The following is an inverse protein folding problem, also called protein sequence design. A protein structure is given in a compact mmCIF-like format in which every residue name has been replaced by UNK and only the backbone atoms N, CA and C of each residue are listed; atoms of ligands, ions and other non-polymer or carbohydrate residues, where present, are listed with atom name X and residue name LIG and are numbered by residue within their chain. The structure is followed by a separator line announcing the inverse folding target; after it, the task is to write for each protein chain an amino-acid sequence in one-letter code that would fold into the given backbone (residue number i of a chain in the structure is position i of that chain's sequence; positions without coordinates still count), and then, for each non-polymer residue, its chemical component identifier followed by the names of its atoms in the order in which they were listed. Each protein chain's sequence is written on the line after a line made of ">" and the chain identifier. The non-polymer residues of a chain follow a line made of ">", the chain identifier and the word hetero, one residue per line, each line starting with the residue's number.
data_IF_432766755781
#
_entry.id   IF_432766755781
#
_cell.length_a   1.000
_cell.length_b   1.000
_cell.length_c   1.000
_cell.angle_alpha   90.00
_cell.angle_beta   90.00
_cell.angle_gamma   90.00
#
_symmetry.space_group_name_H-M   'P 1'
#
loop_
_entity.id
_entity.type
_entity.pdbx_description
1 polymer ?
#
# COMPACT_ATOMS: atom_id res chain seq x y z
N UNK A 1 -1.31 21.68 1.71
CA UNK A 1 -0.13 20.65 0.05
C UNK A 1 -0.81 19.76 -0.42
N UNK A 2 -1.16 19.61 -1.77
CA UNK A 2 -1.87 18.58 -2.56
C UNK A 2 -0.87 18.04 -3.13
N UNK A 3 -0.86 17.05 -2.18
CA UNK A 3 0.49 15.62 -2.21
C UNK A 3 -0.63 15.00 -4.05
N UNK A 4 0.23 15.56 -4.78
CA UNK A 4 0.40 15.43 -6.36
C UNK A 4 -0.65 14.84 -7.25
N UNK A 5 -1.04 14.92 -8.09
CA UNK A 5 -1.94 14.69 -9.23
C UNK A 5 -1.36 14.00 -10.58
N UNK A 6 -1.09 12.81 -10.93
CA UNK A 6 0.11 12.75 -11.75
C UNK A 6 -1.47 12.93 -13.38
N UNK A 7 -0.54 13.37 -13.64
CA UNK A 7 -1.19 14.58 -15.05
C UNK A 7 -0.70 13.39 -16.15
N UNK A 8 -1.49 13.63 -17.03
CA UNK A 8 -1.56 12.32 -18.47
C UNK A 8 -0.57 12.94 -19.67
N UNK A 9 0.45 13.44 -19.00
CA UNK A 9 2.11 13.76 -20.41
C UNK A 9 2.77 12.76 -19.55
N UNK A 10 2.50 11.64 -20.40
CA UNK A 10 3.88 10.47 -20.54
C UNK A 10 4.77 10.77 -21.29
N UNK A 11 4.62 12.25 -21.93
CA UNK A 11 5.86 12.72 -22.77
C UNK A 11 6.59 13.90 -21.83
N UNK A 12 6.37 14.03 -20.82
CA UNK A 12 7.52 14.67 -20.48
C UNK A 12 8.93 14.15 -19.04
N UNK A 13 8.21 13.02 -19.03
CA UNK A 13 9.14 12.36 -18.16
C UNK A 13 9.74 10.59 -19.09
N UNK A 14 9.89 10.82 -20.59
CA UNK A 14 10.52 9.71 -20.94
C UNK A 14 12.17 10.61 -21.78
N UNK A 15 13.11 9.43 -20.62
CA UNK A 15 14.27 10.19 -21.44
C UNK A 15 14.89 8.85 -22.54
N UNK A 16 15.30 9.37 -23.73
CA UNK A 16 15.67 8.39 -24.36
C UNK A 16 16.67 7.98 -23.95
N UNK A 17 17.52 6.79 -23.35
CA UNK A 17 18.29 5.94 -23.51
C UNK A 17 19.62 6.08 -24.44
N UNK A 18 20.98 5.96 -24.14
CA UNK A 18 22.05 5.46 -25.44
C UNK A 18 21.67 4.45 -26.23
N UNK A 19 21.10 3.78 -26.35
CA UNK A 19 20.20 2.86 -27.25
C UNK A 19 19.08 3.28 -27.85
N UNK A 20 18.39 4.15 -27.55
CA UNK A 20 16.74 4.65 -27.65
C UNK A 20 15.86 3.35 -27.63
N UNK A 21 16.57 2.86 -26.29
CA UNK A 21 15.06 2.36 -24.76
C UNK A 21 14.69 3.36 -24.34
N UNK A 22 13.32 3.67 -24.00
CA UNK A 22 12.52 4.44 -23.41
C UNK A 22 13.22 3.69 -22.06
N UNK A 23 13.21 4.75 -21.38
CA UNK A 23 13.75 4.51 -20.00
C UNK A 23 13.35 5.13 -19.20
N UNK A 24 11.93 5.25 -18.69
CA UNK A 24 11.45 6.36 -17.45
C UNK A 24 12.03 6.60 -16.67
N UNK A 25 12.56 8.29 -16.45
CA UNK A 25 13.68 8.46 -15.49
C UNK A 25 12.47 9.96 -14.69
N UNK A 26 12.48 9.81 -13.70
CA UNK A 26 12.30 10.76 -12.77
C UNK A 26 13.38 11.46 -12.21
N UNK A 27 13.38 12.96 -12.66
CA UNK A 27 14.28 13.62 -12.32
C UNK A 27 14.16 14.82 -10.87
N UNK A 28 14.90 14.86 -10.32
CA UNK A 28 14.88 15.77 -9.19
C UNK A 28 16.06 16.04 -8.51
N UNK A 29 15.54 17.21 -7.79
CA UNK A 29 16.74 18.07 -7.36
C UNK A 29 16.29 18.07 -5.54
N UNK A 30 17.58 18.48 -5.07
CA UNK A 30 16.86 18.92 -3.31
C UNK A 30 17.46 20.40 -3.33
N UNK A 31 16.84 21.46 -2.89
CA UNK A 31 16.52 22.63 -2.63
C UNK A 31 17.58 23.11 -1.32
N UNK A 32 18.52 23.68 -1.28
CA UNK A 32 19.71 23.94 -0.08
C UNK A 32 19.31 23.84 0.90
N UNK A 33 18.07 24.27 0.99
CA UNK A 33 17.51 24.93 3.02
C UNK A 33 16.37 23.21 2.87
N UNK A 34 16.04 22.11 2.09
CA UNK A 34 15.53 21.21 2.25
C UNK A 34 16.92 20.22 3.48
N UNK A 35 15.72 20.16 4.12
CA UNK A 35 16.66 19.65 5.98
C UNK A 35 17.37 18.05 5.34
N UNK A 36 17.96 17.44 5.92
CA UNK A 36 18.92 15.88 5.87
C UNK A 36 17.54 15.15 6.08
N UNK A 37 16.65 15.31 7.50
CA UNK A 37 15.60 14.23 7.29
C UNK A 37 15.18 13.85 5.88
N UNK A 38 14.71 15.26 5.62
CA UNK A 38 13.50 15.48 4.53
C UNK A 38 14.32 14.90 3.12
N UNK A 39 15.41 14.81 2.78
CA UNK A 39 16.57 14.65 1.67
C UNK A 39 16.29 12.95 1.93
N UNK A 40 16.77 12.28 3.27
CA UNK A 40 16.76 10.79 3.25
C UNK A 40 15.79 9.92 2.87
N UNK A 41 14.38 10.85 3.45
CA UNK A 41 13.01 10.11 3.34
C UNK A 41 12.76 10.13 1.88
N UNK A 42 12.76 11.29 1.31
CA UNK A 42 12.80 11.35 -0.17
C UNK A 42 13.71 10.11 -0.94
N UNK A 43 15.24 10.02 -0.40
CA UNK A 43 15.54 9.18 -1.82
C UNK A 43 15.93 7.75 -1.04
N UNK A 44 14.67 7.71 0.17
CA UNK A 44 14.43 6.75 0.59
C UNK A 44 12.94 6.08 -0.37
N UNK A 45 11.98 6.41 -0.37
CA UNK A 45 10.99 6.54 -1.40
C UNK A 45 11.15 6.32 -2.76
N UNK A 46 12.17 7.16 -3.41
CA UNK A 46 12.70 6.90 -4.62
C UNK A 46 13.35 5.35 -5.04
N UNK A 47 14.14 5.05 -4.17
CA UNK A 47 14.77 3.45 -4.05
C UNK A 47 13.63 3.05 -3.86
N UNK A 48 12.21 2.53 -3.23
CA UNK A 48 11.31 1.39 -2.92
C UNK A 48 10.40 1.90 -4.19
N UNK A 49 9.88 2.93 -4.90
CA UNK A 49 9.32 2.96 -6.62
C UNK A 49 10.40 2.42 -7.23
N UNK A 50 11.73 2.99 -7.68
CA UNK A 50 12.50 1.99 -8.29
C UNK A 50 12.53 0.64 -8.43
N UNK A 51 12.82 0.33 -6.90
CA UNK A 51 12.77 -1.55 -6.76
C UNK A 51 11.01 -2.16 -7.75
N UNK A 52 9.91 -1.21 -6.82
CA UNK A 52 8.84 -2.28 -7.67
C UNK A 52 8.17 -1.69 -8.62
N UNK A 53 9.24 -0.60 -9.71
CA UNK A 53 8.81 0.02 -11.16
C UNK A 53 9.62 -0.42 -12.20
N UNK A 54 9.67 0.13 -13.33
CA UNK A 54 10.50 0.36 -13.97
C UNK A 54 10.71 1.63 -14.18
N UNK A 55 10.66 2.88 -13.32
CA UNK A 55 11.49 3.96 -13.52
C UNK A 55 12.44 4.11 -12.83
N UNK A 56 13.55 4.91 -12.82
CA UNK A 56 14.56 5.38 -12.39
C UNK A 56 14.39 7.26 -11.55
N UNK A 57 15.28 7.22 -10.60
CA UNK A 57 15.39 8.87 -10.36
C UNK A 57 16.82 9.08 -10.75
N UNK A 58 16.58 10.32 -11.04
CA UNK A 58 18.23 10.63 -11.33
C UNK A 58 18.09 11.95 -10.24
N UNK A 59 19.41 12.63 -9.96
CA UNK A 59 19.66 13.66 -9.48
C UNK A 59 20.03 14.99 -10.29
N UNK A 60 19.66 16.00 -10.88
CA UNK A 60 19.51 17.01 -11.47
C UNK A 60 19.95 17.97 -10.41
N UNK A 61 20.74 19.20 -11.76
CA UNK A 61 21.05 20.77 -11.27
C UNK A 61 19.43 21.20 -11.23
N UNK A 62 19.13 22.35 -10.48
CA UNK A 62 17.95 23.12 -10.45
C UNK A 62 17.75 23.88 -12.07
N UNK A 63 18.94 24.53 -12.53
CA UNK A 63 18.64 25.03 -13.93
C UNK A 63 18.44 24.33 -14.89
N UNK A 64 18.24 23.47 -14.97
CA UNK A 64 17.57 21.92 -16.09
C UNK A 64 16.09 22.27 -16.24
N UNK A 65 14.97 22.65 -15.16
CA UNK A 65 13.64 22.23 -15.47
C UNK A 65 13.03 22.84 -14.41
N UNK A 66 12.53 24.42 -14.47
CA UNK A 66 11.53 25.25 -14.28
C UNK A 66 10.44 24.77 -14.59
N UNK A 67 10.17 24.29 -15.65
CA UNK A 67 8.87 24.28 -16.41
C UNK A 67 8.32 22.77 -15.66
N UNK A 68 8.61 21.80 -15.23
CA UNK A 68 8.17 20.50 -14.70
C UNK A 68 7.57 20.88 -13.35
N UNK A 69 7.47 22.21 -13.14
CA UNK A 69 6.80 22.45 -11.64
C UNK A 69 5.11 23.37 -11.92
N UNK A 70 5.28 23.20 -13.76
CA UNK A 70 3.95 24.47 -13.68
C UNK A 70 2.97 23.40 -13.06
N UNK A 71 1.83 24.11 -12.97
CA UNK A 71 0.60 23.30 -11.99
C UNK A 71 -0.08 22.49 -13.58
N UNK A 72 -0.17 21.47 -13.38
CA UNK A 72 -1.32 20.40 -14.24
C UNK A 72 -2.75 21.03 -14.24
N UNK A 73 -3.33 21.09 -15.03
CA UNK A 73 -4.70 21.26 -15.08
C UNK A 73 -5.79 20.32 -14.71
N UNK A 74 -6.80 20.51 -14.40
CA UNK A 74 -7.87 19.59 -13.29
C UNK A 74 -8.33 18.38 -14.33
N UNK A 75 -8.66 18.82 -15.99
CA UNK A 75 -8.68 17.53 -16.80
C UNK A 75 -7.53 16.25 -17.38
N UNK A 76 -6.78 16.56 -16.83
CA UNK A 76 -5.27 15.57 -17.22
C UNK A 76 -4.97 14.57 -16.29
N UNK A 77 -6.33 14.11 -15.32
CA UNK A 77 -6.25 12.78 -14.70
C UNK A 77 -6.58 11.39 -14.88
N UNK A 78 -5.87 10.46 -15.06
CA UNK A 78 -6.08 9.49 -15.60
C UNK A 78 -6.70 8.55 -14.36
N UNK A 79 -7.48 7.59 -14.11
CA UNK A 79 -7.70 6.61 -13.25
C UNK A 79 -7.38 5.18 -13.61
N UNK A 80 -6.32 4.78 -15.01
CA UNK A 80 -5.98 3.96 -15.11
C UNK A 80 -7.14 2.17 -15.02
N UNK A 81 -8.57 2.23 -14.80
CA UNK A 81 -9.39 1.55 -14.22
C UNK A 81 -9.19 1.07 -12.65
N UNK A 82 -8.43 1.70 -12.18
CA UNK A 82 -7.73 1.78 -10.29
C UNK A 82 -8.91 2.17 -9.75
N UNK A 83 -9.25 1.08 -8.65
CA UNK A 83 -10.04 1.41 -7.40
C UNK A 83 -9.77 2.53 -7.05
N UNK A 84 -10.35 3.31 -5.88
CA UNK A 84 -9.76 3.97 -5.12
C UNK A 84 -9.55 3.61 -3.85
N UNK A 85 -8.67 4.18 -3.43
CA UNK A 85 -7.59 3.84 -2.01
C UNK A 85 -7.14 4.38 -1.21
N UNK A 86 -7.86 4.14 -0.17
CA UNK A 86 -7.86 4.80 1.24
C UNK A 86 -6.70 4.57 2.10
N UNK A 87 -5.89 4.11 1.56
CA UNK A 87 -4.61 3.91 2.34
C UNK A 87 -3.49 4.61 1.07
N UNK A 88 -3.63 4.98 0.32
CA UNK A 88 -3.14 5.51 -0.40
C UNK A 88 -2.09 6.30 0.44
N UNK A 89 -0.13 6.62 0.21
CA UNK A 89 0.50 7.35 0.44
C UNK A 89 -0.06 8.87 -0.06
N UNK A 90 -0.60 8.88 -1.24
CA UNK A 90 -1.39 10.69 -2.01
C UNK A 90 -2.41 10.88 -1.45
N UNK A 91 -3.16 10.30 -0.16
CA UNK A 91 -4.47 10.44 0.49
C UNK A 91 -3.81 11.54 1.67
N UNK A 92 -5.10 12.66 1.43
CA UNK A 92 -4.92 13.69 3.10
C UNK A 92 -5.47 12.70 4.24
N UNK A 93 -4.93 12.94 5.44
CA UNK A 93 -5.21 12.84 6.93
C UNK A 93 -6.33 12.87 6.94
N UNK A 94 -7.28 12.88 7.98
CA UNK A 94 -8.16 14.17 8.82
C UNK A 94 -8.13 13.92 10.15
N UNK A 95 -8.24 13.62 11.25
CA UNK A 95 -8.84 13.67 12.81
C UNK A 95 -9.77 13.08 12.81
N UNK A 96 -9.83 12.37 13.84
CA UNK A 96 -11.34 11.67 14.06
C UNK A 96 -12.09 12.99 15.01
N UNK A 97 -11.17 13.66 15.58
CA UNK A 97 -11.71 14.44 16.29
C UNK A 97 -12.16 16.16 15.13
N UNK A 98 -13.28 16.34 14.90
CA UNK A 98 -13.40 17.51 14.50
C UNK A 98 -12.97 17.52 12.90
N UNK A 99 -13.27 16.12 12.17
CA UNK A 99 -13.04 15.65 11.02
C UNK A 99 -13.11 17.13 10.06
N UNK A 100 -11.93 17.12 9.30
CA UNK A 100 -12.08 17.83 7.61
C UNK A 100 -12.49 16.65 6.48
N UNK A 101 -12.66 15.84 6.64
CA UNK A 101 -12.92 14.87 6.03
C UNK A 101 -13.30 13.28 6.43
N UNK A 102 -14.44 13.24 5.91
CA UNK A 102 -14.45 11.32 6.88
C UNK A 102 -14.76 10.51 5.24
N UNK A 103 -14.44 9.55 4.99
CA UNK A 103 -14.65 8.28 4.54
C UNK A 103 -16.23 7.82 4.42
N UNK A 104 -16.53 7.63 3.20
CA UNK A 104 -17.71 7.07 3.24
C UNK A 104 -17.99 5.57 4.26
N UNK A 105 -17.51 5.29 4.32
CA UNK A 105 -17.04 3.74 5.63
C UNK A 105 -16.42 4.21 6.32
N UNK A 106 -16.74 4.57 7.51
CA UNK A 106 -15.91 5.17 8.75
C UNK A 106 -14.90 4.01 9.30
N UNK A 107 -15.15 2.68 8.58
CA UNK A 107 -14.07 1.95 8.79
C UNK A 107 -12.67 2.02 8.51
N UNK A 108 -12.48 3.24 7.42
CA UNK A 108 -11.57 3.18 6.58
C UNK A 108 -10.84 4.63 7.75
N UNK A 109 -11.60 5.39 8.74
CA UNK A 109 -11.24 6.81 9.41
C UNK A 109 -9.60 6.49 9.73
N UNK A 110 -9.10 5.05 10.21
CA UNK A 110 -7.64 4.75 10.90
C UNK A 110 -7.11 4.65 9.35
N UNK A 111 -7.31 4.60 8.18
CA UNK A 111 -6.49 4.45 6.89
C UNK A 111 -6.26 5.11 6.29
N UNK A 112 -7.11 6.18 6.21
CA UNK A 112 -6.76 7.84 5.29
C UNK A 112 -5.20 8.48 5.86
N UNK A 113 -4.75 8.89 5.45
CA UNK A 113 -3.32 9.96 6.20
C UNK A 113 -2.13 8.77 5.69
N UNK A 114 -2.31 7.60 5.59
CA UNK A 114 -1.28 6.36 5.41
C UNK A 114 0.44 7.12 4.74
N UNK A 115 1.28 6.70 5.80
CA UNK A 115 2.24 7.07 5.51
C UNK A 115 3.08 6.55 4.35
N UNK A 116 1.99 4.45 4.27
CA UNK A 116 2.78 3.73 3.54
C UNK A 116 2.47 4.01 2.01
N UNK A 117 3.30 3.73 1.39
CA UNK A 117 3.12 2.99 -0.24
C UNK A 117 2.16 2.09 -0.70
N UNK A 118 0.81 2.54 -1.18
CA UNK A 118 0.27 1.10 -1.26
C UNK A 118 0.19 0.65 -2.60
N UNK A 119 -0.29 -0.79 -2.67
CA UNK A 119 -0.19 -1.25 -4.00
C UNK A 119 -0.87 -0.75 -5.23
N UNK A 120 -1.91 -0.20 -4.86
CA UNK A 120 -2.99 0.43 -5.69
C UNK A 120 -1.17 1.72 -5.83
N UNK A 121 -0.88 2.26 -5.53
CA UNK A 121 0.20 3.49 -5.77
C UNK A 121 1.32 3.19 -6.59
N UNK A 122 1.91 2.13 -6.49
CA UNK A 122 2.75 1.21 -7.42
C UNK A 122 1.94 1.28 -8.94
N UNK A 123 0.47 0.09 -8.89
CA UNK A 123 -0.12 -0.28 -9.80
C UNK A 123 -0.05 1.03 -10.65
N UNK A 124 -0.20 2.48 -9.70
CA UNK A 124 -0.63 3.28 -10.77
C UNK A 124 0.28 3.68 -11.69
N UNK A 125 1.70 4.09 -11.29
CA UNK A 125 2.60 4.40 -11.36
C UNK A 125 3.15 3.58 -12.77
N UNK A 126 2.76 2.03 -12.11
CA UNK A 126 3.28 0.99 -13.60
C UNK A 126 2.43 1.26 -14.67
N UNK A 127 1.31 1.43 -14.54
CA UNK A 127 0.27 1.77 -15.60
C UNK A 127 0.81 2.89 -16.31
N UNK A 128 1.06 4.23 -15.68
CA UNK A 128 1.42 5.39 -16.00
C UNK A 128 2.65 5.46 -16.93
N UNK A 129 3.85 4.76 -16.83
CA UNK A 129 4.72 4.52 -17.63
C UNK A 129 4.82 3.31 -18.04
N UNK A 130 3.99 2.63 -18.36
CA UNK A 130 3.90 0.98 -19.27
C UNK A 130 5.11 0.33 -18.71
N UNK A 131 5.35 0.22 -17.46
CA UNK A 131 5.97 -0.84 -17.02
C UNK A 131 5.24 -2.11 -16.70
N UNK A 132 4.03 -2.63 -16.99
CA UNK A 132 3.25 -3.69 -16.57
C UNK A 132 3.47 -4.01 -17.98
N UNK A 133 3.82 -3.50 -19.14
CA UNK A 133 4.07 -4.20 -20.34
C UNK A 133 5.45 -4.77 -20.86
N UNK A 134 6.54 -4.17 -19.99
CA UNK A 134 7.54 -4.59 -19.90
C UNK A 134 7.58 -6.22 -20.20
N UNK A 135 7.15 -7.16 -19.22
CA UNK A 135 7.20 -8.74 -19.11
C UNK A 135 5.92 -8.90 -19.47
N UNK A 136 6.13 -9.85 -19.95
CA UNK A 136 5.00 -11.02 -20.62
C UNK A 136 5.01 -12.07 -20.81
N UNK A 137 4.02 -12.98 -19.61
CA UNK A 137 3.66 -14.56 -19.41
C UNK A 137 3.62 -14.71 -18.31
N UNK A 138 4.17 -13.71 -17.28
CA UNK A 138 4.07 -14.67 -15.95
C UNK A 138 2.46 -14.48 -15.29
N UNK A 139 1.84 -15.28 -14.64
CA UNK A 139 0.18 -14.90 -14.47
C UNK A 139 0.56 -14.83 -13.12
N UNK A 140 0.22 -13.85 -12.58
CA UNK A 140 -0.25 -13.25 -11.19
C UNK A 140 -1.57 -13.21 -10.34
N UNK A 141 -1.58 -13.72 -9.11
CA UNK A 141 -2.57 -13.66 -9.21
C UNK A 141 -3.21 -12.92 -8.00
N UNK A 142 -4.19 -12.86 -7.43
CA UNK A 142 -4.96 -11.96 -6.05
C UNK A 142 -4.68 -10.79 -6.43
N UNK A 143 -4.62 -10.18 -8.31
CA UNK A 143 -4.38 -9.27 -8.51
C UNK A 143 -3.27 -8.58 -8.74
N UNK A 144 -1.89 -9.26 -8.80
CA UNK A 144 -0.65 -9.08 -8.68
C UNK A 144 -0.22 -8.78 -10.18
N UNK A 145 0.49 -7.85 -10.74
CA UNK A 145 1.33 -7.90 -12.07
C UNK A 145 2.95 -8.01 -11.85
N UNK A 146 3.10 -9.05 -13.23
CA UNK A 146 4.46 -9.06 -13.37
C UNK A 146 5.72 -8.21 -12.78
N UNK A 147 6.71 -8.20 -12.20
CA UNK A 147 7.87 -7.76 -11.90
C UNK A 147 8.35 -6.72 -13.06
N UNK A 148 8.32 -5.23 -13.39
CA UNK A 148 8.78 -4.76 -14.34
C UNK A 148 10.47 -5.18 -14.76
N UNK A 149 11.08 -5.39 -14.03
CA UNK A 149 12.53 -5.68 -13.93
C UNK A 149 13.08 -7.42 -13.90
N UNK A 150 12.35 -8.30 -13.41
CA UNK A 150 12.25 -9.90 -12.83
C UNK A 150 11.10 -10.15 -13.59
N UNK A 151 10.85 -10.49 -14.74
CA UNK A 151 10.23 -10.92 -15.13
C UNK A 151 9.53 -12.46 -14.78
N UNK A 152 10.29 -13.04 -14.01
CA UNK A 152 9.54 -14.59 -13.51
C UNK A 152 9.05 -14.01 -11.88
N UNK A 153 8.75 -13.06 -11.56
CA UNK A 153 8.30 -12.69 -10.15
C UNK A 153 7.11 -11.37 -10.31
N UNK A 154 6.22 -11.59 -9.50
CA UNK A 154 5.29 -10.40 -8.91
C UNK A 154 5.45 -9.76 -8.23
N UNK A 155 4.98 -8.42 -8.36
CA UNK A 155 4.21 -7.72 -7.34
C UNK A 155 2.97 -7.84 -6.90
N UNK A 156 3.44 -7.85 -5.61
CA UNK A 156 2.26 -8.64 -5.07
C UNK A 156 1.01 -7.51 -4.19
N UNK A 157 -0.49 -7.55 -4.18
CA UNK A 157 -0.85 -6.51 -2.90
C UNK A 157 -0.47 -7.49 -1.57
N UNK A 158 -0.90 -6.33 -0.56
CA UNK A 158 -0.49 -6.38 0.72
C UNK A 158 -1.41 -7.37 1.07
N UNK A 159 -0.57 -8.62 1.65
CA UNK A 159 -1.27 -10.06 2.42
C UNK A 159 -0.68 -11.14 1.48
N UNK A 160 0.22 -11.09 0.55
CA UNK A 160 0.03 -12.33 -0.55
C UNK A 160 1.93 -11.90 -0.60
N UNK A 161 2.27 -12.92 -1.44
CA UNK A 161 4.07 -12.77 -1.33
C UNK A 161 4.16 -13.90 -2.44
N UNK A 162 5.22 -14.65 -2.01
CA UNK A 162 5.32 -15.73 -3.30
C UNK A 162 5.73 -15.47 -4.86
N UNK A 163 6.23 -16.38 -5.60
CA UNK A 163 6.82 -16.32 -6.90
C UNK A 163 5.40 -15.30 -7.64
N UNK A 164 4.25 -16.05 -7.42
CA UNK A 164 2.60 -15.62 -8.39
C UNK A 164 1.86 -14.75 -7.30
N UNK A 165 2.51 -14.39 -6.25
CA UNK A 165 1.41 -13.68 -5.48
C UNK A 165 -0.17 -14.34 -4.41
N UNK A 166 0.43 -15.74 -4.49
CA UNK A 166 -0.26 -17.03 -4.50
C UNK A 166 -0.29 -17.44 -2.87
N UNK A 167 0.88 -17.49 -2.32
CA UNK A 167 1.07 -17.57 -1.05
C UNK A 167 1.42 -16.79 0.21
N UNK A 168 1.32 -16.80 1.33
CA UNK A 168 1.60 -16.19 2.43
C UNK A 168 3.21 -15.15 2.37
N UNK A 169 3.08 -14.21 2.65
CA UNK A 169 4.55 -13.16 2.86
C UNK A 169 5.30 -13.97 3.71
N UNK A 170 6.76 -13.59 3.54
CA UNK A 170 7.76 -14.19 3.75
C UNK A 170 7.83 -13.19 5.08
N UNK A 171 6.81 -12.80 6.23
CA UNK A 171 7.09 -12.04 7.09
C UNK A 171 6.79 -12.29 8.42
N UNK A 172 7.35 -13.26 8.88
CA UNK A 172 7.16 -14.36 10.02
C UNK A 172 5.49 -14.56 10.73
N UNK A 173 4.49 -13.87 9.74
CA UNK A 173 3.11 -14.31 9.97
C UNK A 173 2.97 -15.69 9.65
N UNK A 174 1.20 -15.73 9.82
CA UNK A 174 0.78 -17.14 9.49
C UNK A 174 -0.41 -17.70 8.86
N UNK A 175 -0.80 -19.29 9.02
CA UNK A 175 -2.36 -19.54 8.79
C UNK A 175 -3.12 -19.54 10.22
N UNK A 176 -4.37 -19.11 10.35
CA UNK A 176 -5.06 -18.87 11.69
C UNK A 176 -6.35 -19.74 11.00
N UNK A 177 -6.21 -21.20 11.74
CA UNK A 177 -7.62 -21.90 11.59
C UNK A 177 -8.93 -21.34 12.65
N UNK A 178 -10.57 -21.00 11.88
CA UNK A 178 -11.72 -19.78 12.61
C UNK A 178 -11.86 -20.72 12.73
N UNK A 179 -12.22 -21.44 13.84
CA UNK A 179 -13.05 -22.27 14.79
C UNK A 179 -14.11 -22.13 15.38
N UNK A 180 -15.74 -22.64 15.56
CA UNK A 180 -16.40 -22.26 16.72
C UNK A 180 -15.89 -22.01 18.05
N UNK A 181 -15.16 -22.31 18.47
CA UNK A 181 -14.22 -21.48 19.88
C UNK A 181 -13.65 -20.25 19.30
N UNK A 182 -13.42 -19.50 19.77
CA UNK A 182 -12.95 -17.82 20.59
C UNK A 182 -11.42 -18.12 20.34
N UNK A 183 -10.46 -17.81 19.51
CA UNK A 183 -8.92 -18.05 19.56
C UNK A 183 -8.30 -16.52 19.73
N UNK A 184 -7.44 -16.88 20.84
CA UNK A 184 -6.95 -15.29 21.15
C UNK A 184 -5.73 -15.23 20.45
N UNK A 185 -5.36 -14.59 20.16
CA UNK A 185 -3.95 -14.38 18.96
C UNK A 185 -3.26 -13.27 19.71
N UNK A 186 -2.01 -13.34 20.60
CA UNK A 186 -1.34 -11.98 21.15
C UNK A 186 0.10 -11.92 19.95
N UNK A 187 0.51 -10.64 19.91
CA UNK A 187 0.88 -10.08 18.90
C UNK A 187 1.66 -9.28 19.76
N UNK A 188 3.40 -9.02 19.63
CA UNK A 188 3.93 -8.46 20.51
C UNK A 188 4.93 -8.02 19.45
N UNK A 189 4.96 -6.95 18.99
CA UNK A 189 6.31 -6.15 17.47
C UNK A 189 6.72 -4.98 18.08
N UNK A 190 8.38 -5.09 17.84
CA UNK A 190 9.02 -3.49 18.45
C UNK A 190 9.64 -4.00 17.11
N UNK A 191 9.56 -2.81 16.18
CA UNK A 191 10.76 -2.50 15.03
C UNK A 191 11.99 -2.17 16.10
N UNK A 192 13.11 -3.20 15.76
CA UNK A 192 14.21 -2.65 16.55
C UNK A 192 15.33 -1.68 15.88
N UNK A 193 15.10 -1.83 14.21
CA UNK A 193 15.53 -0.70 13.17
C UNK A 193 14.85 0.23 13.17
N UNK A 194 15.59 1.60 13.26
CA UNK A 194 15.51 2.85 12.92
C UNK A 194 15.15 3.00 11.55
N UNK A 195 14.40 1.99 10.56
CA UNK A 195 13.50 1.76 9.37
C UNK A 195 12.68 2.16 9.42
N UNK A 196 12.58 3.49 8.29
CA UNK A 196 11.22 4.58 8.39
C UNK A 196 9.81 3.15 7.75
N UNK A 197 10.48 2.16 7.59
CA UNK A 197 9.23 0.73 6.77
C UNK A 197 9.20 0.32 8.47
N UNK A 198 7.29 -0.18 7.52
CA UNK A 198 6.83 -0.62 8.87
C UNK A 198 7.10 -2.00 8.97
N UNK A 199 7.90 -2.59 10.50
CA UNK A 199 7.52 -4.27 10.41
C UNK A 199 5.74 -4.88 10.27
N UNK A 200 5.53 -5.68 9.22
CA UNK A 200 4.57 -6.04 9.24
C UNK A 200 4.72 -7.56 9.18
N UNK A 201 3.58 -8.34 9.89
CA UNK A 201 3.08 -9.82 10.26
C UNK A 201 2.16 -10.20 9.95
N UNK A 202 2.25 -10.81 8.61
CA UNK A 202 0.47 -11.29 7.85
C UNK A 202 -0.25 -12.54 8.35
N UNK A 203 -1.68 -12.36 8.29
CA UNK A 203 -2.24 -13.82 9.30
C UNK A 203 -3.23 -14.09 8.42
N UNK A 204 -2.90 -15.22 7.35
CA UNK A 204 -4.43 -15.49 7.00
C UNK A 204 -5.25 -16.52 7.74
N UNK A 205 -6.64 -15.58 7.91
CA UNK A 205 -7.55 -16.15 8.82
C UNK A 205 -8.35 -17.14 7.36
N UNK A 206 -8.22 -18.78 7.70
CA UNK A 206 -9.27 -19.31 7.10
C UNK A 206 -10.28 -20.14 7.66
N UNK A 207 -11.71 -19.91 7.57
CA UNK A 207 -12.72 -21.09 8.04
C UNK A 207 -12.32 -22.61 8.51
N UNK A 208 -13.09 -23.22 9.09
CA UNK A 208 -12.63 -24.66 9.21
C UNK A 208 -13.82 -25.34 8.54
N UNK A 209 -14.81 -24.88 8.18
CA UNK A 209 -16.18 -25.10 7.15
C UNK A 209 -16.41 -24.42 6.13
N UNK A 210 -17.24 -24.92 5.31
CA UNK A 210 -18.02 -23.83 4.36
C UNK A 210 -19.00 -23.02 4.98
N UNK A 211 -19.14 -21.66 4.23
CA UNK A 211 -20.18 -20.87 4.33
C UNK A 211 -20.39 -20.06 5.79
N UNK A 212 -18.95 -20.52 6.93
CA UNK A 212 -19.28 -19.67 7.85
C UNK A 212 -18.58 -17.99 8.03
N UNK A 213 -19.15 -17.46 9.25
CA UNK A 213 -18.44 -15.75 8.84
C UNK A 213 -18.01 -16.01 10.05
N UNK A 214 -16.64 -15.56 9.64
CA UNK A 214 -15.31 -15.31 10.82
C UNK A 214 -15.83 -13.69 11.49
N UNK A 215 -15.68 -14.30 12.95
CA UNK A 215 -16.15 -12.57 13.74
C UNK A 215 -15.10 -12.68 13.98
N UNK A 216 -14.10 -11.36 13.78
CA UNK A 216 -12.47 -10.60 14.50
C UNK A 216 -12.98 -9.55 15.16
N UNK A 217 -12.77 -9.91 16.89
CA UNK A 217 -12.92 -8.57 17.81
C UNK A 217 -11.64 -8.09 18.29
N UNK A 218 -11.28 -7.16 18.52
CA UNK A 218 -10.27 -6.30 18.77
C UNK A 218 -10.15 -6.15 20.13
N UNK A 219 -9.90 -6.08 21.36
CA UNK A 219 -9.74 -5.94 23.17
C UNK A 219 -9.12 -4.62 23.41
N UNK A 220 -7.96 -4.86 22.32
CA UNK A 220 -7.46 -3.36 23.38
C UNK A 220 -6.74 -2.28 21.58
N UNK A 221 -7.67 -1.29 22.33
CA UNK A 221 -7.23 0.25 21.23
C UNK A 221 -6.35 1.33 22.41
N UNK A 222 -5.54 1.41 21.99
CA UNK A 222 -4.48 2.38 22.97
C UNK A 222 -4.52 3.57 22.31
N UNK A 223 -5.72 4.54 22.75
CA UNK A 223 -6.15 5.96 21.89
C UNK A 223 -4.83 7.00 22.16
N UNK A 224 -3.81 6.59 23.14
CA UNK A 224 -2.52 7.23 22.58
C UNK A 224 -1.92 6.99 21.37
N UNK A 225 -2.44 6.02 20.70
CA UNK A 225 -1.66 5.60 19.49
C UNK A 225 -2.47 5.79 18.31
N UNK A 226 -3.78 6.17 18.78
CA UNK A 226 -4.18 6.73 17.18
C UNK A 226 -4.49 8.29 17.17
N UNK A 227 -3.08 7.87 16.05
CA UNK A 227 -2.81 9.45 15.24
C UNK A 227 -3.18 8.73 13.49
N UNK A 228 -3.93 9.73 12.91
CA UNK A 228 -4.76 9.66 11.46
C UNK A 228 -3.22 7.96 10.57
N UNK A 229 -4.01 7.71 9.65
CA UNK A 229 -2.94 6.73 8.63
C UNK A 229 -2.68 5.44 9.63
N UNK A 230 -2.93 5.45 10.98
CA UNK A 230 -2.05 4.27 11.84
C UNK A 230 -0.68 4.76 11.44
N UNK A 231 0.13 5.78 11.70
CA UNK A 231 1.73 5.83 11.50
C UNK A 231 2.22 5.47 12.62
N UNK A 232 2.39 5.52 13.71
CA UNK A 232 2.81 4.72 14.81
C UNK A 232 2.83 3.17 14.86
N UNK A 233 1.86 2.20 15.01
CA UNK A 233 1.01 0.78 15.14
C UNK A 233 -0.01 0.87 14.60
N UNK A 234 -0.61 -0.29 14.16
CA UNK A 234 -1.96 -0.75 13.89
C UNK A 234 -2.08 -2.10 13.50
N UNK A 235 -3.25 -2.18 13.61
CA UNK A 235 -3.78 -3.74 12.52
C UNK A 235 -4.47 -3.41 11.62
N UNK A 236 -4.10 -3.75 10.28
CA UNK A 236 -4.93 -3.89 8.78
C UNK A 236 -6.28 -4.94 9.10
N UNK A 237 -7.33 -5.12 8.73
CA UNK A 237 -8.02 -6.45 8.26
C UNK A 237 -8.29 -5.95 6.73
N UNK A 238 -8.05 -6.81 6.05
CA UNK A 238 -8.66 -6.94 4.84
C UNK A 238 -9.32 -8.53 4.44
N UNK A 239 -11.06 -7.74 4.06
CA UNK A 239 -12.05 -8.37 3.91
C UNK A 239 -12.93 -8.18 2.79
N UNK A 240 -12.60 -7.26 2.23
CA UNK A 240 -12.58 -6.84 0.39
C UNK A 240 -12.77 -8.10 -0.53
N UNK A 241 -13.34 -8.29 -1.37
CA UNK A 241 -13.13 -8.99 -2.73
C UNK A 241 -11.98 -8.64 -3.31
N UNK A 242 -12.30 -7.32 -3.64
CA UNK A 242 -10.64 -7.18 -4.31
C UNK A 242 -9.63 -6.53 -3.48
N UNK A 243 -8.75 -7.75 -3.41
CA UNK A 243 -6.85 -7.83 -2.94
C UNK A 243 -5.96 -6.48 -2.72
N UNK A 244 -6.47 -5.72 -3.90
CA UNK A 244 -5.57 -4.77 -4.32
C UNK A 244 -5.16 -3.18 -3.31
N UNK A 245 -6.77 -3.12 -3.01
CA UNK A 245 -6.94 -1.96 -2.19
C UNK A 245 -6.16 -2.19 -0.55
N UNK A 246 -5.98 -0.79 -0.32
CA UNK A 246 -5.80 -1.41 0.99
C UNK A 246 -6.79 -1.68 2.29
N UNK A 247 -6.72 -1.99 3.34
CA UNK A 247 -7.84 -2.54 4.55
C UNK A 247 -8.42 -1.40 4.75
N UNK A 248 -9.41 -1.98 6.46
CA UNK A 248 -9.30 -1.02 7.24
C UNK A 248 -8.32 -1.23 8.60
N UNK A 249 -8.08 0.07 8.83
CA UNK A 249 -6.83 0.00 9.91
C UNK A 249 -7.60 0.76 11.11
N UNK A 250 -6.42 -0.43 12.77
CA UNK A 250 -6.92 0.22 13.81
C UNK A 250 -5.58 0.51 14.58
N UNK A 251 -5.45 1.44 15.37
CA UNK A 251 -4.40 1.69 16.25
C UNK A 251 -4.32 1.32 17.40
N UNK A 252 -2.85 0.48 17.58
CA UNK A 252 -3.10 -0.55 18.64
C UNK A 252 -2.03 -0.78 19.07
N UNK A 253 -1.71 -1.30 20.69
CA UNK A 253 -0.55 -1.71 21.33
C UNK A 253 0.12 -2.46 21.38
N UNK A 254 -1.06 -3.68 21.23
CA UNK A 254 -1.00 -5.08 21.50
C UNK A 254 -2.14 -5.33 21.06
N UNK A 255 -2.45 -6.36 19.85
CA UNK A 255 -3.70 -6.80 19.39
C UNK A 255 -3.68 -7.93 20.36
N UNK A 256 -4.76 -7.64 20.88
CA UNK A 256 -5.81 -9.28 21.52
C UNK A 256 -6.82 -9.08 20.76
N UNK A 257 -6.69 -10.22 19.80
CA UNK A 257 -7.37 -10.78 18.52
C UNK A 257 -8.27 -11.81 19.22
N UNK A 258 -9.47 -12.09 19.05
CA UNK A 258 -10.11 -13.05 19.44
C UNK A 258 -11.09 -13.41 17.99
N UNK A 259 -10.96 -14.25 17.67
CA UNK A 259 -11.61 -14.79 16.25
C UNK A 259 -12.34 -16.12 16.64
N UNK A 260 -14.10 -16.05 16.22
CA UNK A 260 -14.83 -17.23 15.97
C UNK A 260 -15.78 -16.90 15.23
N UNK A 261 -16.59 -18.31 14.84
CA UNK A 261 -17.91 -18.35 14.06
C UNK A 261 -18.70 -17.78 14.28
N UNK A 262 -19.35 -17.14 13.55
CA UNK A 262 -20.75 -16.64 14.30
C UNK A 262 -22.00 -16.87 12.96
N UNK A 263 -22.82 -17.52 13.38
CA UNK A 263 -24.23 -17.85 12.68
C UNK A 263 -25.16 -16.51 12.07
N UNK A 264 -25.49 -16.17 11.04
CA UNK A 264 -26.20 -15.56 10.93
C UNK A 264 -25.40 -14.88 9.41
N UNK A 265 -26.85 -15.19 7.94
CA UNK A 265 -26.72 -15.16 6.38
C UNK A 265 -26.19 -13.50 6.13
N UNK A 266 -25.61 -13.52 5.16
CA UNK A 266 -25.40 -12.55 3.62
C UNK A 266 -24.06 -13.05 3.12
N UNK A 267 -23.90 -13.65 2.08
CA UNK A 267 -22.63 -13.62 1.47
C UNK A 267 -21.53 -13.32 1.80
N UNK A 268 -20.12 -14.61 2.11
CA UNK A 268 -19.11 -13.96 2.49
C UNK A 268 -18.18 -15.10 1.50
N UNK A 269 -17.24 -14.14 0.33
CA UNK A 269 -16.40 -14.87 -0.57
C UNK A 269 -15.12 -15.28 0.48
N UNK A 270 -14.37 -16.25 0.21
CA UNK A 270 -13.58 -16.74 1.29
C UNK A 270 -12.14 -15.60 1.12
N UNK A 271 -11.50 -15.44 2.49
CA UNK A 271 -9.71 -14.90 2.49
C UNK A 271 -10.20 -13.72 3.08
N UNK A 272 -10.67 -13.24 4.42
CA UNK A 272 -10.15 -12.15 5.46
C UNK A 272 -8.74 -12.48 6.40
N UNK A 273 -7.99 -11.74 6.22
CA UNK A 273 -6.97 -10.94 6.28
C UNK A 273 -6.21 -10.49 7.29
N UNK A 274 -5.89 -10.73 8.45
CA UNK A 274 -5.03 -9.56 9.47
C UNK A 274 -3.92 -9.16 9.24
N UNK A 275 -3.46 -8.08 9.28
CA UNK A 275 -1.70 -7.52 9.31
C UNK A 275 -1.84 -6.89 10.22
#
# INVERSE_FOLDING_TARGET
>A
MKRQVLGNSSEIWLEYGVNNEKKATVNYYFDEKTSNATRQAFLRAAKAWEKDTCINFTKKKLEAYKEQFNRTEWYEFTKYGLPYDYGSIMHYESKRTNPMMTPKNDHYMGTIGSPMISFIDLSMINEHYYCKTKCVGTRCENGGFPHPRDCSECICPGGYGGRLCNELPNDLGGILNATSNSKILFMTHYNTHRDLDYLKRTYWIKPTEENVKIEVNMTIINGNLDVPGCALAGVEIKNEEDKTVTGHRYAIFSPFISMRHVDYFVESTPGKQIF
#
